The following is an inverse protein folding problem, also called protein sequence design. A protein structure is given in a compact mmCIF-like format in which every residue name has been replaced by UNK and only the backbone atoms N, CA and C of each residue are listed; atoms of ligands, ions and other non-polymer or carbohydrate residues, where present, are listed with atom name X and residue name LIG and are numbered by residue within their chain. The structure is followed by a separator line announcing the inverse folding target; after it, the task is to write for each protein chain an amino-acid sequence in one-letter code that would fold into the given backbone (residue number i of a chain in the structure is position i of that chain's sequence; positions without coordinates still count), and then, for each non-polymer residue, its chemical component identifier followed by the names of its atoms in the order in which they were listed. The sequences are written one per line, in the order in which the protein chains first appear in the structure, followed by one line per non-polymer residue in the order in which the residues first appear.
data_IF_282435751479
#
_entry.id   IF_282435751479
#
_cell.length_a   1.000
_cell.length_b   1.000
_cell.length_c   1.000
_cell.angle_alpha   90.00
_cell.angle_beta   90.00
_cell.angle_gamma   90.00
#
_symmetry.space_group_name_H-M   'P 1'
#
loop_
_entity.id
_entity.type
_entity.pdbx_description
1 polymer ?
#
# COMPACT_ATOMS: atom_id res chain seq x y z
N UNK A 1 -44.57 -22.71 17.21
CA UNK A 1 -43.38 -22.04 17.74
C UNK A 1 -42.03 -22.42 17.50
N UNK A 2 -41.17 -21.31 16.89
CA UNK A 2 -39.98 -21.35 16.99
C UNK A 2 -38.86 -22.41 16.46
N UNK A 3 -38.27 -22.46 15.96
CA UNK A 3 -37.19 -21.82 15.97
C UNK A 3 -35.54 -22.28 16.65
N UNK A 4 -34.33 -23.10 16.14
CA UNK A 4 -33.80 -22.77 14.88
C UNK A 4 -32.58 -24.15 14.95
N UNK A 5 -32.59 -24.83 13.72
CA UNK A 5 -31.07 -25.20 13.42
C UNK A 5 -30.12 -24.40 12.87
N UNK A 6 -29.00 -24.36 14.04
CA UNK A 6 -28.03 -23.41 13.31
C UNK A 6 -27.37 -23.85 12.02
N UNK A 7 -27.77 -22.66 10.87
CA UNK A 7 -26.39 -23.10 9.52
C UNK A 7 -24.91 -22.31 9.79
N UNK A 8 -24.51 -23.25 10.29
CA UNK A 8 -23.06 -23.33 9.96
C UNK A 8 -22.64 -23.28 8.25
N UNK A 9 -22.54 -22.08 7.75
CA UNK A 9 -21.80 -22.41 6.19
C UNK A 9 -20.48 -22.30 6.08
N UNK A 10 -18.94 -22.85 6.29
CA UNK A 10 -18.16 -22.30 5.57
C UNK A 10 -18.36 -21.53 4.81
N UNK A 11 -17.53 -20.26 5.06
CA UNK A 11 -17.33 -19.49 3.59
C UNK A 11 -16.63 -19.83 2.55
N UNK A 12 -17.59 -20.04 1.74
CA UNK A 12 -17.00 -20.57 0.49
C UNK A 12 -16.65 -19.65 -0.88
N UNK A 13 -15.50 -18.55 -0.26
CA UNK A 13 -16.01 -17.47 -1.21
C UNK A 13 -14.15 -17.37 -2.04
N UNK A 14 -13.08 -18.65 -1.65
CA UNK A 14 -12.27 -18.95 -2.10
C UNK A 14 -12.32 -19.94 -3.31
N UNK A 15 -13.50 -20.42 -3.61
CA UNK A 15 -13.53 -21.88 -4.78
C UNK A 15 -13.59 -21.42 -5.88
N UNK A 16 -14.81 -20.70 -6.32
CA UNK A 16 -15.43 -20.42 -7.33
C UNK A 16 -14.98 -19.44 -8.48
N UNK A 17 -13.82 -19.08 -8.63
CA UNK A 17 -12.84 -18.34 -9.36
C UNK A 17 -12.17 -18.96 -10.16
N UNK A 18 -12.25 -20.50 -10.13
CA UNK A 18 -11.47 -20.73 -11.30
C UNK A 18 -11.98 -21.63 -12.32
N UNK A 19 -13.61 -21.30 -12.96
CA UNK A 19 -14.15 -22.19 -14.20
C UNK A 19 -15.04 -20.83 -14.33
N UNK A 20 -15.28 -20.32 -15.68
CA UNK A 20 -15.86 -19.21 -16.66
C UNK A 20 -15.49 -18.19 -16.90
N UNK A 21 -15.05 -18.80 -18.48
CA UNK A 21 -14.33 -17.81 -19.76
C UNK A 21 -14.51 -18.57 -20.47
N UNK A 22 -16.14 -18.42 -21.10
CA UNK A 22 -16.00 -19.34 -22.60
C UNK A 22 -16.93 -18.04 -23.32
N UNK A 23 -15.35 -17.01 -23.67
CA UNK A 23 -15.59 -15.98 -24.71
C UNK A 23 -14.77 -16.14 -25.70
N UNK A 24 -13.93 -17.62 -25.86
CA UNK A 24 -13.03 -17.45 -26.99
C UNK A 24 -12.72 -18.78 -27.54
N UNK A 25 -14.15 -18.79 -27.98
CA UNK A 25 -14.48 -19.79 -29.38
C UNK A 25 -14.69 -19.14 -30.67
N UNK A 26 -13.38 -18.76 -31.54
CA UNK A 26 -13.55 -18.81 -32.78
C UNK A 26 -12.64 -17.27 -33.30
N UNK A 27 -11.37 -17.74 -33.35
CA UNK A 27 -10.42 -17.60 -34.42
C UNK A 27 -8.92 -18.10 -34.83
N UNK A 28 -9.39 -19.12 -35.59
CA UNK A 28 -8.40 -19.03 -36.66
C UNK A 28 -6.67 -19.10 -36.33
N UNK A 29 -6.14 -20.42 -36.14
CA UNK A 29 -4.73 -20.95 -37.14
C UNK A 29 -4.07 -19.57 -37.26
N UNK A 30 -3.17 -19.53 -36.42
CA UNK A 30 -1.67 -18.71 -37.37
C UNK A 30 -0.53 -18.92 -36.32
N UNK A 31 0.21 -19.79 -36.81
CA UNK A 31 1.52 -20.19 -36.12
C UNK A 31 2.64 -18.78 -36.23
N UNK A 32 1.92 -17.92 -35.30
CA UNK A 32 3.31 -16.84 -35.16
C UNK A 32 3.82 -17.37 -33.54
N UNK A 33 4.90 -17.38 -33.79
CA UNK A 33 6.26 -17.88 -32.98
C UNK A 33 6.04 -16.90 -31.77
N UNK A 34 5.28 -16.79 -30.55
CA UNK A 34 5.12 -15.65 -29.68
C UNK A 34 6.06 -16.31 -28.78
N UNK A 35 7.44 -15.67 -28.87
CA UNK A 35 8.35 -15.67 -27.65
C UNK A 35 7.56 -16.11 -26.22
N UNK A 36 7.89 -16.93 -25.82
CA UNK A 36 7.31 -17.33 -24.52
C UNK A 36 8.25 -16.53 -23.39
N UNK A 37 7.01 -15.27 -23.30
CA UNK A 37 7.76 -14.44 -22.18
C UNK A 37 7.34 -15.04 -20.72
N UNK A 38 8.35 -14.77 -19.77
CA UNK A 38 8.67 -15.06 -18.57
C UNK A 38 6.96 -14.26 -18.19
N UNK A 39 6.37 -15.09 -17.28
CA UNK A 39 5.20 -15.17 -16.25
C UNK A 39 5.77 -15.27 -15.23
N UNK A 40 5.68 -13.84 -14.55
CA UNK A 40 6.40 -13.51 -13.06
C UNK A 40 4.94 -13.55 -12.57
N UNK A 41 4.46 -14.19 -11.13
CA UNK A 41 3.00 -14.72 -10.46
C UNK A 41 3.51 -14.10 -9.36
N UNK A 42 3.40 -12.52 -8.71
CA UNK A 42 3.46 -11.84 -7.89
C UNK A 42 2.36 -12.49 -6.45
N UNK A 43 2.66 -12.21 -5.35
CA UNK A 43 1.91 -12.48 -4.38
C UNK A 43 0.88 -11.55 -4.15
N UNK A 44 -0.39 -11.90 -3.59
CA UNK A 44 -1.69 -10.83 -3.50
C UNK A 44 -1.03 -9.78 -2.50
N UNK A 45 -0.40 -9.82 -1.54
CA UNK A 45 0.65 -9.02 -0.59
C UNK A 45 1.33 -8.07 -0.90
N UNK A 46 2.37 -8.80 -1.86
CA UNK A 46 3.26 -7.97 -2.72
C UNK A 46 2.82 -7.30 -3.25
N UNK A 47 1.44 -7.17 -4.12
CA UNK A 47 0.26 -5.99 -4.65
C UNK A 47 0.28 -5.14 -3.92
N UNK A 48 -0.10 -5.57 -3.15
CA UNK A 48 -0.77 -4.66 -1.95
C UNK A 48 0.14 -3.47 -1.29
N UNK A 49 0.94 -4.11 -0.77
CA UNK A 49 2.18 -3.50 -0.06
C UNK A 49 3.20 -2.36 -1.99
N UNK A 50 2.96 -2.97 -2.73
CA UNK A 50 3.78 -2.08 -3.85
C UNK A 50 2.42 -1.06 -4.07
N UNK A 51 0.89 -1.07 -4.00
CA UNK A 51 0.34 -0.18 -4.40
C UNK A 51 0.24 1.07 -2.72
N UNK A 52 0.09 0.40 -1.46
CA UNK A 52 0.57 1.23 -0.72
C UNK A 52 1.52 2.16 -0.76
N UNK A 53 2.83 1.19 -1.02
CA UNK A 53 4.19 2.34 -0.86
C UNK A 53 3.65 3.59 -2.50
N UNK A 54 3.37 3.18 -3.78
CA UNK A 54 2.96 4.26 -4.63
C UNK A 54 1.76 5.05 -3.85
N UNK A 55 0.95 5.01 -3.44
CA UNK A 55 -0.02 6.15 -3.12
C UNK A 55 0.64 6.70 -2.05
N UNK A 56 1.18 6.11 -0.92
CA UNK A 56 1.98 6.69 -0.16
C UNK A 56 3.13 7.90 -0.79
N UNK A 57 3.98 7.37 -1.78
CA UNK A 57 4.49 8.59 -2.53
C UNK A 57 4.02 9.33 -3.78
N UNK A 58 2.78 9.11 -4.00
CA UNK A 58 2.26 10.16 -4.74
C UNK A 58 1.13 11.41 -3.82
N UNK A 59 0.69 10.69 -2.94
CA UNK A 59 0.04 11.59 -1.67
C UNK A 59 0.81 12.71 -1.21
N UNK A 60 -0.16 14.01 -1.41
CA UNK A 60 0.73 14.97 -1.23
C UNK A 60 0.78 15.49 0.13
N UNK A 61 2.23 15.85 0.35
CA UNK A 61 2.69 16.34 1.08
C UNK A 61 1.82 17.29 2.30
N UNK A 62 1.17 16.65 3.14
CA UNK A 62 0.11 17.49 4.03
C UNK A 62 0.90 18.53 4.97
N UNK A 63 1.85 18.85 4.51
CA UNK A 63 3.13 20.03 5.30
C UNK A 63 3.84 21.07 4.46
N UNK A 64 3.62 20.80 3.37
CA UNK A 64 3.95 20.90 2.55
C UNK A 64 4.48 22.70 2.39
N UNK A 65 3.66 23.70 2.72
CA UNK A 65 3.97 24.65 2.65
C UNK A 65 4.42 25.22 3.95
N UNK A 66 4.59 24.44 5.13
CA UNK A 66 5.03 24.46 6.82
C UNK A 66 6.59 24.55 6.27
N UNK A 67 6.87 23.42 5.59
CA UNK A 67 8.29 23.25 4.99
C UNK A 67 9.05 23.40 4.48
N UNK A 68 8.39 24.39 3.50
CA UNK A 68 8.80 25.47 2.70
C UNK A 68 9.07 26.91 3.51
N UNK A 69 8.42 27.20 4.21
CA UNK A 69 8.40 28.31 5.23
C UNK A 69 9.72 28.12 6.31
N UNK A 70 9.99 27.13 6.51
CA UNK A 70 11.24 26.88 7.66
C UNK A 70 12.36 26.56 6.45
N UNK A 71 12.18 26.47 5.51
CA UNK A 71 13.51 26.44 4.73
C UNK A 71 14.22 27.61 4.42
N UNK A 72 12.71 28.41 4.00
CA UNK A 72 13.01 29.74 3.57
C UNK A 72 13.80 30.39 4.79
N UNK A 73 13.18 30.42 6.29
CA UNK A 73 14.03 30.67 7.16
C UNK A 73 15.67 29.92 7.37
N UNK A 74 15.65 28.98 7.38
CA UNK A 74 16.63 28.42 7.71
C UNK A 74 17.96 29.06 6.86
N UNK A 75 17.35 29.04 5.19
CA UNK A 75 18.56 29.31 4.11
C UNK A 75 18.69 30.83 4.51
N UNK A 76 17.71 32.01 5.36
CA UNK A 76 18.27 33.23 5.27
C UNK A 76 18.51 33.54 6.82
N UNK A 77 18.90 32.28 7.66
CA UNK A 77 19.51 32.41 8.85
C UNK A 77 18.58 32.72 10.07
N UNK A 78 17.24 33.19 10.31
CA UNK A 78 16.27 33.42 10.93
C UNK A 78 15.77 32.84 11.51
N UNK A 79 15.94 31.13 11.30
CA UNK A 79 15.48 29.76 11.58
C UNK A 79 15.98 30.07 13.55
N UNK A 80 15.26 30.02 14.66
CA UNK A 80 15.73 29.67 15.73
C UNK A 80 15.05 28.55 16.24
N UNK A 81 15.16 27.36 16.44
CA UNK A 81 14.57 26.35 17.04
C UNK A 81 14.78 26.94 18.73
N UNK A 82 13.67 26.05 19.33
CA UNK A 82 13.71 26.29 20.82
C UNK A 82 14.36 24.55 21.34
N UNK A 83 15.58 25.46 21.85
CA UNK A 83 16.98 23.92 22.10
C UNK A 83 15.97 23.47 23.54
N UNK A 84 15.10 23.64 24.27
CA UNK A 84 14.26 23.16 25.55
C UNK A 84 13.58 22.50 24.76
N UNK A 85 12.50 22.01 23.81
CA UNK A 85 11.85 21.21 23.63
C UNK A 85 12.18 20.11 22.13
N UNK A 86 13.72 20.64 21.65
CA UNK A 86 14.21 19.67 20.74
C UNK A 86 14.65 18.60 21.83
N UNK A 87 15.71 19.07 22.97
CA UNK A 87 16.28 18.41 23.66
C UNK A 87 14.78 17.22 24.30
N UNK A 88 13.98 17.61 25.00
CA UNK A 88 12.63 17.30 25.24
C UNK A 88 12.38 16.12 23.80
N UNK A 89 12.00 16.42 23.32
CA UNK A 89 11.47 15.38 22.24
C UNK A 89 12.82 14.13 21.85
N UNK A 90 13.74 14.70 21.78
CA UNK A 90 15.35 13.62 21.77
C UNK A 90 14.77 12.22 22.55
N UNK A 91 15.00 13.31 24.40
CA UNK A 91 14.64 12.24 25.31
C UNK A 91 13.38 11.03 25.01
N UNK A 92 12.55 11.71 24.64
CA UNK A 92 11.17 11.30 24.71
C UNK A 92 11.20 9.99 23.17
N UNK A 93 11.83 10.01 22.73
CA UNK A 93 12.45 9.58 21.26
C UNK A 93 12.83 8.18 21.57
N UNK A 94 14.26 8.45 22.44
CA UNK A 94 14.85 7.29 22.96
C UNK A 94 14.27 6.18 24.07
N UNK A 95 13.62 6.79 24.63
CA UNK A 95 12.45 6.00 26.02
C UNK A 95 11.24 5.22 24.85
N UNK A 96 10.64 6.12 24.18
CA UNK A 96 9.73 5.28 23.63
C UNK A 96 10.60 4.25 22.04
N UNK A 97 11.78 4.21 21.82
CA UNK A 97 12.51 3.00 21.45
C UNK A 97 12.75 2.03 22.38
N UNK A 98 12.73 2.51 23.43
CA UNK A 98 13.38 1.21 23.78
C UNK A 98 12.17 0.29 24.62
N UNK A 99 10.87 0.96 24.62
CA UNK A 99 9.82 0.19 24.80
C UNK A 99 8.91 -0.70 24.11
#
# INVERSE_FOLDING_TARGET
MKINQFNNAPLKAYSDNRVKNPAEKAQSQSTSSASTRDVVNVSSQAKLLGTARQTAAESPDTREQKVKDLRDQVRAGTYKPDIRKTAMNLVREDIDFLR
#
